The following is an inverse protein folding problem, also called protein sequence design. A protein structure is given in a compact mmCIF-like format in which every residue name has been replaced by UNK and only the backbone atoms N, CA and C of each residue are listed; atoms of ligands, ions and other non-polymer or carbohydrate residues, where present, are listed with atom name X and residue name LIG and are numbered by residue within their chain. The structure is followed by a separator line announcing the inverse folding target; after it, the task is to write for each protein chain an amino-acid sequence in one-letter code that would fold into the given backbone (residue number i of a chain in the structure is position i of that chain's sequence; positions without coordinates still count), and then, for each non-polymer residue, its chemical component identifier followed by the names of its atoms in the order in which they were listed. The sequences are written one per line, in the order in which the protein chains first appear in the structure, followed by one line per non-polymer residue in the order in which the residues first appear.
data_IF_478853308471
#
_entry.id   IF_478853308471
#
_cell.length_a   1.000
_cell.length_b   1.000
_cell.length_c   1.000
_cell.angle_alpha   90.00
_cell.angle_beta   90.00
_cell.angle_gamma   90.00
#
_symmetry.space_group_name_H-M   'P 1'
#
loop_
_entity.id
_entity.type
_entity.pdbx_description
1 polymer ?
#
# COMPACT_ATOMS: atom_id res chain seq x y z
N UNK A 1 -23.07 27.74 -23.03
CA UNK A 1 -21.95 27.03 -23.20
C UNK A 1 -20.86 26.83 -22.13
N UNK A 2 -20.22 28.01 -21.67
CA UNK A 2 -19.03 27.98 -20.16
C UNK A 2 -19.49 26.96 -19.51
N UNK A 3 -20.56 26.59 -18.61
CA UNK A 3 -21.40 26.46 -17.24
C UNK A 3 -21.19 25.08 -17.62
N UNK A 4 -21.47 24.13 -19.03
CA UNK A 4 -21.76 23.15 -19.68
C UNK A 4 -20.56 22.04 -19.47
N UNK A 5 -19.53 22.98 -19.89
CA UNK A 5 -17.74 22.38 -20.24
C UNK A 5 -17.33 22.71 -18.58
N UNK A 6 -17.82 23.74 -17.77
CA UNK A 6 -17.37 23.33 -16.24
C UNK A 6 -17.87 22.35 -15.53
N UNK A 7 -18.62 21.73 -16.01
CA UNK A 7 -19.54 20.89 -15.38
C UNK A 7 -18.38 19.33 -15.47
N UNK A 8 -18.36 19.65 -16.99
CA UNK A 8 -17.92 18.12 -17.71
C UNK A 8 -16.43 17.75 -17.31
N UNK A 9 -15.80 18.81 -17.28
CA UNK A 9 -14.63 19.07 -16.41
C UNK A 9 -14.73 18.55 -15.14
N UNK A 10 -15.25 19.20 -14.38
CA UNK A 10 -15.24 18.83 -12.49
C UNK A 10 -15.72 17.40 -13.09
N UNK A 11 -16.63 16.92 -13.49
CA UNK A 11 -16.87 15.34 -13.50
C UNK A 11 -15.72 14.33 -14.17
N UNK A 12 -14.63 14.79 -14.84
CA UNK A 12 -13.41 14.45 -15.51
C UNK A 12 -12.36 14.77 -14.51
N UNK A 13 -12.11 15.26 -13.55
CA UNK A 13 -11.96 15.75 -12.26
C UNK A 13 -12.07 14.73 -10.98
N UNK A 14 -13.06 14.20 -11.41
CA UNK A 14 -13.63 13.45 -10.30
C UNK A 14 -13.08 11.77 -10.61
N UNK A 15 -13.71 11.77 -11.60
CA UNK A 15 -12.91 10.88 -12.15
C UNK A 15 -11.84 10.28 -11.60
N UNK A 16 -10.62 10.82 -12.56
CA UNK A 16 -9.36 10.70 -12.36
C UNK A 16 -9.15 10.47 -11.20
N UNK A 17 -9.28 11.68 -9.90
CA UNK A 17 -9.09 11.35 -8.64
C UNK A 17 -9.35 10.27 -7.83
N UNK A 18 -10.80 9.91 -8.19
CA UNK A 18 -11.52 8.05 -7.87
C UNK A 18 -10.14 7.35 -8.48
N UNK A 19 -9.76 7.16 -9.72
CA UNK A 19 -8.81 6.42 -10.59
C UNK A 19 -7.87 6.15 -9.73
N UNK A 20 -7.15 7.22 -9.39
CA UNK A 20 -5.78 7.28 -8.82
C UNK A 20 -6.07 7.03 -7.25
N UNK A 21 -6.86 7.07 -6.56
CA UNK A 21 -7.32 6.49 -4.88
C UNK A 21 -7.96 4.99 -5.39
N UNK A 22 -8.13 4.64 -6.28
CA UNK A 22 -8.76 3.03 -6.61
C UNK A 22 -7.47 2.39 -6.56
N UNK A 23 -6.33 2.41 -7.38
CA UNK A 23 -5.67 1.92 -7.83
C UNK A 23 -4.24 2.44 -6.51
N UNK A 24 -4.33 3.26 -5.86
CA UNK A 24 -3.76 3.43 -4.54
C UNK A 24 -4.37 2.18 -3.55
N UNK A 25 -5.58 2.36 -3.61
CA UNK A 25 -5.93 1.50 -2.85
C UNK A 25 -5.63 -0.21 -2.69
N UNK A 26 -6.23 -0.54 -4.08
CA UNK A 26 -5.96 -1.84 -4.58
C UNK A 26 -4.05 -2.01 -4.40
N UNK A 27 -3.33 -1.15 -4.33
CA UNK A 27 -1.73 -1.75 -4.07
C UNK A 27 -2.15 -2.02 -2.28
N UNK A 28 -2.83 -0.94 -1.75
CA UNK A 28 -2.28 -1.30 0.19
C UNK A 28 -3.49 -2.65 0.16
N UNK A 29 -4.37 -2.77 -0.54
CA UNK A 29 -4.94 -4.14 -0.47
C UNK A 29 -4.36 -5.26 -0.60
N UNK A 30 -3.17 -5.58 -1.61
CA UNK A 30 -2.46 -6.28 -1.94
C UNK A 30 -1.37 -6.35 -0.73
N UNK A 31 -1.13 -7.28 0.34
CA UNK A 31 -0.60 -7.58 0.83
C UNK A 31 0.61 -8.41 0.00
N UNK A 32 1.60 -7.68 -0.11
CA UNK A 32 2.85 -8.61 -0.68
C UNK A 32 3.61 -8.76 0.56
N UNK A 33 3.03 -9.53 1.47
CA UNK A 33 3.99 -10.55 2.51
C UNK A 33 5.37 -10.58 1.91
N UNK A 34 6.96 -9.61 1.65
CA UNK A 34 7.59 -9.99 1.58
C UNK A 34 8.36 -11.54 2.10
N UNK A 35 7.69 -12.35 1.85
CA UNK A 35 8.24 -13.32 1.87
C UNK A 35 10.25 -13.57 1.55
N UNK A 36 10.94 -13.55 1.76
CA UNK A 36 12.22 -14.20 1.33
C UNK A 36 12.43 -15.24 0.51
N UNK A 37 11.15 -15.46 -0.15
CA UNK A 37 11.46 -16.85 -0.66
C UNK A 37 10.03 -16.70 -1.92
N UNK A 38 10.07 -16.55 -2.97
CA UNK A 38 8.60 -16.78 -3.84
C UNK A 38 8.08 -18.33 -4.08
N UNK A 39 9.27 -19.10 -4.57
CA UNK A 39 8.81 -20.79 -4.79
C UNK A 39 9.82 -21.27 -4.49
N UNK A 40 9.48 -22.52 -5.22
CA UNK A 40 11.09 -23.45 -5.06
C UNK A 40 12.13 -22.85 -6.60
N UNK A 41 11.39 -22.28 -7.44
CA UNK A 41 12.97 -21.95 -8.53
C UNK A 41 13.86 -21.13 -7.56
N UNK A 42 13.34 -20.16 -6.66
CA UNK A 42 14.43 -19.55 -5.69
C UNK A 42 15.53 -20.53 -4.79
N UNK A 43 15.35 -21.16 -4.81
CA UNK A 43 15.66 -22.62 -4.08
C UNK A 43 16.92 -22.87 -5.05
N UNK A 44 16.37 -23.41 -6.41
CA UNK A 44 17.25 -23.92 -7.50
C UNK A 44 18.16 -22.57 -7.81
N UNK A 45 17.86 -21.61 -7.72
CA UNK A 45 18.35 -20.32 -7.42
C UNK A 45 19.55 -20.21 -6.82
N UNK A 46 19.70 -21.03 -5.89
CA UNK A 46 20.48 -20.70 -4.60
C UNK A 46 20.17 -19.50 -3.97
N UNK A 47 19.09 -19.10 -3.33
CA UNK A 47 19.25 -17.91 -3.10
C UNK A 47 18.90 -18.19 -1.41
N UNK A 48 19.22 -19.23 -1.01
CA UNK A 48 19.35 -19.83 0.65
C UNK A 48 20.27 -20.90 0.41
N UNK A 49 21.23 -20.49 1.73
CA UNK A 49 21.75 -21.69 1.70
C UNK A 49 21.53 -22.88 1.62
N UNK A 50 22.39 -24.21 1.27
CA UNK A 50 21.57 -25.22 1.19
C UNK A 50 21.25 -26.54 2.70
N UNK A 51 22.10 -25.49 3.74
CA UNK A 51 22.25 -26.31 4.97
C UNK A 51 21.02 -25.62 5.93
N UNK A 52 20.18 -24.79 5.40
CA UNK A 52 19.10 -23.47 6.20
C UNK A 52 17.98 -24.34 5.21
N UNK A 53 17.72 -25.70 4.56
CA UNK A 53 16.93 -26.37 3.56
C UNK A 53 16.56 -27.64 4.46
N UNK A 54 15.43 -27.44 5.12
CA UNK A 54 14.80 -28.64 5.57
C UNK A 54 14.83 -29.76 4.79
N UNK A 55 14.82 -30.71 4.95
CA UNK A 55 14.23 -31.93 4.17
C UNK A 55 14.28 -33.38 5.11
N UNK A 56 13.26 -33.82 5.04
CA UNK A 56 12.84 -35.45 5.41
C UNK A 56 13.03 -36.46 5.28
N UNK A 57 13.92 -36.71 5.82
CA UNK A 57 14.69 -38.13 5.23
C UNK A 57 14.11 -39.27 4.78
N UNK A 58 14.24 -40.27 4.20
CA UNK A 58 13.22 -41.42 3.61
C UNK A 58 12.15 -41.13 2.91
N UNK A 59 11.57 -40.04 2.37
CA UNK A 59 10.17 -39.43 2.41
C UNK A 59 10.09 -38.76 0.61
N UNK A 60 9.47 -38.68 -0.03
CA UNK A 60 9.00 -38.50 -1.27
C UNK A 60 9.27 -36.59 -1.40
N UNK A 61 9.63 -35.93 -0.52
CA UNK A 61 10.55 -34.75 -0.23
C UNK A 61 11.88 -34.84 -0.72
N UNK A 62 12.20 -36.04 0.14
CA UNK A 62 14.01 -36.07 -0.32
C UNK A 62 14.06 -36.08 -1.49
N UNK A 63 13.58 -37.49 -2.07
CA UNK A 63 13.68 -37.50 -3.69
C UNK A 63 13.08 -36.61 -4.55
N UNK A 64 12.55 -35.74 -4.44
CA UNK A 64 11.96 -34.49 -5.21
C UNK A 64 13.27 -33.41 -4.92
N UNK A 65 13.93 -33.13 -3.82
CA UNK A 65 14.72 -32.27 -3.53
C UNK A 65 16.23 -32.73 -4.46
N UNK A 66 16.58 -34.02 -4.25
CA UNK A 66 17.77 -34.81 -5.01
C UNK A 66 17.98 -34.44 -6.27
N UNK A 67 16.76 -34.95 -7.08
CA UNK A 67 16.40 -35.01 -8.51
C UNK A 67 16.17 -33.21 -8.74
N UNK A 68 15.74 -32.30 -8.23
CA UNK A 68 15.22 -31.04 -8.92
C UNK A 68 16.17 -30.15 -8.50
N UNK A 69 16.65 -29.83 -6.90
CA UNK A 69 17.58 -29.06 -6.77
C UNK A 69 18.63 -29.06 -6.21
N UNK A 70 19.07 -30.17 -5.63
CA UNK A 70 20.72 -30.44 -5.39
C UNK A 70 21.39 -31.37 -6.14
N UNK A 71 20.50 -31.88 -7.76
CA UNK A 71 21.18 -32.61 -8.29
C UNK A 71 21.99 -34.33 -8.29
N UNK A 72 21.12 -34.58 -6.77
CA UNK A 72 21.89 -35.88 -6.40
C UNK A 72 22.82 -35.48 -4.78
N UNK A 73 22.91 -33.95 -4.81
CA UNK A 73 23.96 -34.15 -3.73
C UNK A 73 23.05 -34.04 -2.33
N UNK A 74 23.58 -34.94 -1.28
CA UNK A 74 23.02 -34.51 0.35
C UNK A 74 23.44 -33.27 1.09
N UNK A 75 22.89 -32.21 0.44
CA UNK A 75 23.58 -30.56 1.04
C UNK A 75 22.25 -29.79 2.19
N UNK A 76 21.57 -30.86 2.43
CA UNK A 76 20.67 -30.45 2.98
C UNK A 76 20.22 -30.70 4.68
N UNK A 77 19.69 -29.98 5.61
CA UNK A 77 19.15 -30.25 6.79
C UNK A 77 18.37 -31.21 7.05
N UNK A 78 19.07 -32.47 6.92
CA UNK A 78 18.24 -33.83 7.41
C UNK A 78 17.51 -33.98 8.59
N UNK A 79 16.04 -33.90 8.43
CA UNK A 79 14.73 -34.20 9.34
C UNK A 79 14.79 -35.33 9.33
N UNK A 80 14.22 -36.12 10.27
CA UNK A 80 13.87 -36.44 10.85
C UNK A 80 12.40 -37.09 10.14
N UNK A 81 11.42 -38.67 9.98
CA UNK A 81 10.67 -38.71 9.51
C UNK A 81 9.22 -38.00 9.93
N UNK A 82 9.32 -37.79 11.38
CA UNK A 82 8.47 -36.85 12.46
C UNK A 82 8.42 -35.59 11.85
N UNK A 83 6.85 -35.43 10.95
CA UNK A 83 6.43 -33.92 10.97
C UNK A 83 7.02 -33.06 11.62
N UNK A 84 6.44 -33.33 12.99
CA UNK A 84 6.40 -32.76 14.64
C UNK A 84 7.54 -32.01 14.46
N UNK A 85 9.14 -32.53 14.60
CA UNK A 85 10.83 -32.32 14.66
C UNK A 85 10.51 -30.96 13.09
N UNK A 86 10.01 -31.01 12.42
CA UNK A 86 10.06 -30.25 11.19
C UNK A 86 9.25 -28.79 11.34
N UNK A 87 8.29 -28.64 12.19
CA UNK A 87 7.63 -27.60 12.36
C UNK A 87 8.89 -26.91 13.34
N UNK A 88 8.46 -27.92 14.55
CA UNK A 88 9.76 -27.93 15.57
C UNK A 88 10.92 -26.89 15.37
N UNK A 89 11.60 -27.22 14.34
CA UNK A 89 13.09 -26.78 13.48
C UNK A 89 12.64 -25.32 12.61
N UNK A 90 11.70 -25.40 11.76
CA UNK A 90 11.45 -24.00 11.68
C UNK A 90 10.73 -22.81 12.69
N UNK A 91 10.26 -23.19 13.11
CA UNK A 91 9.89 -22.14 14.80
C UNK A 91 11.25 -21.94 15.43
N UNK A 92 12.15 -23.14 15.30
CA UNK A 92 13.40 -22.35 16.14
C UNK A 92 14.43 -21.63 15.56
N UNK A 93 13.86 -21.52 13.58
CA UNK A 93 14.63 -20.76 13.14
C UNK A 93 16.22 -21.59 12.48
N UNK A 94 16.22 -23.19 12.61
CA UNK A 94 17.20 -23.94 12.74
C UNK A 94 16.98 -24.13 10.95
N UNK A 95 16.23 -23.85 10.50
CA UNK A 95 15.69 -24.30 9.24
C UNK A 95 14.98 -22.94 8.91
N UNK A 96 15.29 -22.47 7.35
CA UNK A 96 13.95 -21.43 6.78
C UNK A 96 12.93 -22.00 6.41
N UNK A 97 13.37 -23.13 5.82
CA UNK A 97 11.89 -23.76 4.66
C UNK A 97 12.22 -25.71 4.91
N UNK A 98 11.19 -25.53 4.51
CA UNK A 98 10.70 -27.27 4.58
C UNK A 98 9.92 -28.01 3.89
N UNK A 99 9.96 -28.89 2.91
CA UNK A 99 9.21 -29.35 1.87
C UNK A 99 7.85 -29.96 2.79
N UNK A 100 6.55 -29.44 2.26
CA UNK A 100 5.20 -30.45 3.09
C UNK A 100 4.23 -30.36 1.45
N UNK A 101 3.38 -31.84 1.98
CA UNK A 101 2.17 -31.97 1.09
C UNK A 101 0.98 -30.87 1.05
N UNK A 102 0.44 -29.98 0.16
CA UNK A 102 -0.28 -28.74 0.22
C UNK A 102 -0.99 -28.74 0.90
N UNK A 103 -1.99 -29.67 0.99
CA UNK A 103 -3.03 -30.34 2.02
C UNK A 103 -3.08 -30.44 3.51
N UNK A 104 -1.56 -30.66 3.64
CA UNK A 104 -1.44 -30.74 5.23
C UNK A 104 -0.73 -29.45 5.57
N UNK A 105 -0.35 -29.02 4.73
CA UNK A 105 0.59 -27.37 5.13
C UNK A 105 -0.31 -26.97 4.90
N UNK A 106 -1.51 -26.41 4.24
CA UNK A 106 -2.74 -25.69 4.54
C UNK A 106 -3.44 -26.14 5.62
N UNK A 107 -3.44 -27.23 6.05
CA UNK A 107 -4.83 -27.33 7.19
C UNK A 107 -3.52 -26.86 8.48
N UNK A 108 -2.22 -27.37 8.60
CA UNK A 108 -1.35 -26.99 9.82
C UNK A 108 -1.45 -25.70 9.79
N UNK A 109 -1.02 -24.91 9.57
CA UNK A 109 -0.59 -23.48 8.90
C UNK A 109 -1.58 -22.51 9.62
N UNK A 110 -3.16 -23.19 9.12
CA UNK A 110 -4.78 -22.19 9.48
C UNK A 110 -4.93 -22.74 10.99
N UNK A 111 -4.25 -23.75 11.63
CA UNK A 111 -4.77 -24.61 12.98
C UNK A 111 -3.99 -24.63 13.86
N UNK A 112 -3.11 -24.83 13.60
CA UNK A 112 -1.59 -25.73 14.45
C UNK A 112 -0.64 -24.38 14.57
N UNK A 113 -0.04 -24.14 13.85
CA UNK A 113 1.25 -22.82 13.68
C UNK A 113 0.99 -22.07 12.87
N UNK A 114 0.08 -20.99 14.00
CA UNK A 114 -0.33 -19.78 12.77
C UNK A 114 1.07 -19.02 12.81
N UNK A 115 2.31 -19.04 13.13
CA UNK A 115 3.72 -18.12 13.24
C UNK A 115 4.02 -18.83 11.64
N UNK A 116 3.52 -20.19 11.12
CA UNK A 116 4.27 -20.57 9.93
C UNK A 116 3.10 -20.34 8.70
N UNK A 117 3.68 -20.14 7.75
CA UNK A 117 3.09 -19.53 6.33
C UNK A 117 3.55 -20.71 4.97
N UNK A 118 2.37 -21.23 4.51
CA UNK A 118 2.44 -21.71 3.33
C UNK A 118 3.38 -20.50 1.99
N UNK A 119 4.23 -21.42 1.74
CA UNK A 119 5.15 -20.00 0.67
C UNK A 119 5.06 -20.46 -0.87
N UNK A 120 4.55 -20.39 -1.84
CA UNK A 120 5.22 -20.69 -3.39
C UNK A 120 3.60 -21.17 -3.95
N UNK A 121 4.03 -21.77 -5.22
CA UNK A 121 2.85 -22.86 -5.75
C UNK A 121 3.40 -24.07 -5.74
N UNK A 122 2.15 -24.96 -5.67
CA UNK A 122 2.59 -26.28 -5.85
C UNK A 122 3.40 -26.54 -7.37
N UNK A 123 4.63 -27.21 -6.99
CA UNK A 123 5.44 -27.93 -7.81
C UNK A 123 5.93 -29.41 -8.28
N UNK A 124 5.59 -30.01 -7.52
CA UNK A 124 5.38 -31.46 -8.02
C UNK A 124 3.74 -32.21 -7.52
N UNK A 125 3.00 -32.35 -8.76
CA UNK A 125 1.50 -32.57 -8.99
C UNK A 125 1.45 -34.41 -8.45
N UNK A 126 2.17 -34.17 -7.47
CA UNK A 126 1.86 -35.61 -6.91
C UNK A 126 0.28 -36.00 -6.23
N UNK A 127 -0.33 -37.21 -6.73
CA UNK A 127 -1.37 -37.81 -6.03
C UNK A 127 -1.73 -38.65 -5.09
N UNK A 128 -2.39 -38.50 -4.05
CA UNK A 128 -2.62 -39.48 -2.89
C UNK A 128 -3.40 -40.82 -3.93
N UNK A 129 -2.86 -41.97 -3.58
CA UNK A 129 -3.92 -43.04 -4.16
C UNK A 129 -3.95 -44.23 -2.71
N UNK A 130 -4.95 -44.79 -2.98
CA UNK A 130 -5.18 -45.94 -2.05
C UNK A 130 -4.62 -47.36 -2.74
N UNK A 131 -3.55 -47.94 -2.02
CA UNK A 131 -2.63 -48.86 -3.04
C UNK A 131 -3.76 -50.07 -2.19
N UNK A 132 -4.10 -51.17 -3.03
CA UNK A 132 -4.85 -52.27 -2.81
C UNK A 132 -3.68 -53.58 -3.24
N UNK A 133 -4.00 -55.37 -3.00
CA UNK A 133 -3.55 -55.90 -3.25
C UNK A 133 -3.26 -56.41 -5.07
N UNK A 134 -2.72 -56.44 -5.25
CA UNK A 134 -2.66 -57.28 -6.84
C UNK A 134 -3.67 -58.31 -7.02
N UNK A 135 -4.38 -58.09 -8.16
CA UNK A 135 -5.62 -59.09 -7.96
C UNK A 135 -6.53 -59.68 -6.95
N UNK A 136 -6.52 -57.72 -6.24
CA UNK A 136 -7.95 -57.87 -5.04
C UNK A 136 -9.48 -57.63 -5.65
N UNK A 137 -10.00 -58.49 -6.19
CA UNK A 137 -11.60 -58.82 -6.37
C UNK A 137 -12.60 -57.23 -6.91
N UNK A 138 -11.95 -56.32 -5.39
CA UNK A 138 -13.00 -55.23 -5.00
C UNK A 138 -12.39 -53.79 -5.89
N UNK A 139 -10.65 -53.80 -6.66
CA UNK A 139 -10.10 -52.87 -7.15
C UNK A 139 -11.22 -52.29 -8.03
N UNK A 140 -11.69 -53.04 -8.59
CA UNK A 140 -12.71 -51.49 -9.87
C UNK A 140 -13.57 -51.66 -9.37
N UNK A 141 -14.40 -51.69 -8.04
CA UNK A 141 -15.82 -51.16 -7.00
C UNK A 141 -15.21 -50.67 -6.52
N UNK A 142 -14.03 -50.49 -5.67
CA UNK A 142 -13.36 -49.23 -5.57
C UNK A 142 -13.18 -47.82 -6.25
N UNK A 143 -12.49 -47.81 -6.98
CA UNK A 143 -12.33 -47.03 -7.84
C UNK A 143 -14.19 -46.50 -8.56
N UNK A 144 -14.45 -47.25 -8.73
CA UNK A 144 -16.05 -46.78 -9.19
C UNK A 144 -16.71 -45.81 -8.16
N UNK A 145 -16.58 -46.43 -6.53
CA UNK A 145 -17.44 -45.60 -6.06
C UNK A 145 -16.51 -44.43 -5.62
N UNK A 146 -15.07 -44.58 -5.66
CA UNK A 146 -14.88 -43.05 -5.48
C UNK A 146 -14.82 -41.97 -6.31
N UNK A 147 -15.24 -42.30 -7.57
CA UNK A 147 -15.57 -41.72 -8.71
C UNK A 147 -16.56 -41.16 -8.47
N UNK A 148 -17.87 -41.66 -8.07
CA UNK A 148 -19.29 -41.15 -7.85
C UNK A 148 -19.09 -40.60 -6.51
N UNK A 149 -17.84 -40.66 -5.53
CA UNK A 149 -17.84 -39.72 -4.52
C UNK A 149 -17.17 -38.43 -5.02
N UNK A 150 -16.46 -38.02 -5.88
CA UNK A 150 -15.97 -36.71 -6.43
C UNK A 150 -17.20 -36.55 -7.44
N UNK A 151 -17.30 -37.18 -8.25
CA UNK A 151 -19.34 -36.26 -9.51
C UNK A 151 -20.08 -35.95 -8.63
N UNK A 152 -20.61 -36.76 -6.93
CA UNK A 152 -21.36 -36.15 -6.29
C UNK A 152 -21.00 -35.09 -5.54
N UNK A 153 -19.65 -34.35 -5.32
CA UNK A 153 -19.20 -32.82 -4.88
C UNK A 153 -18.80 -33.46 -3.39
N UNK A 154 -18.83 -34.75 -2.94
CA UNK A 154 -18.98 -35.20 -1.74
C UNK A 154 -17.47 -34.90 -0.98
N UNK A 155 -16.14 -35.32 -1.82
CA UNK A 155 -15.16 -35.73 -1.46
C UNK A 155 -15.23 -33.40 -1.17
N UNK A 156 -15.37 -32.62 -2.17
CA UNK A 156 -15.14 -31.27 -1.81
C UNK A 156 -15.58 -30.96 -0.50
N UNK A 157 -17.08 -31.29 0.00
CA UNK A 157 -17.38 -31.48 1.35
C UNK A 157 -16.64 -31.55 2.17
N UNK A 158 -16.47 -32.73 1.97
CA UNK A 158 -14.89 -33.28 3.31
C UNK A 158 -13.87 -32.37 3.26
N UNK A 159 -13.30 -31.86 2.10
CA UNK A 159 -12.49 -31.42 1.94
C UNK A 159 -12.47 -30.03 3.06
N UNK A 160 -14.04 -29.43 2.51
CA UNK A 160 -14.23 -27.98 3.34
C UNK A 160 -13.98 -28.26 4.74
N UNK A 161 -14.94 -29.26 5.01
CA UNK A 161 -15.03 -29.54 6.55
C UNK A 161 -13.65 -29.71 7.33
N UNK A 162 -13.03 -30.59 6.80
CA UNK A 162 -11.60 -30.41 7.44
C UNK A 162 -10.05 -30.25 7.33
N UNK A 163 -10.37 -29.07 5.93
CA UNK A 163 -9.16 -28.09 5.24
C UNK A 163 -9.53 -27.40 5.66
N UNK A 164 -10.56 -26.31 5.50
CA UNK A 164 -11.13 -24.87 5.47
C UNK A 164 -11.54 -24.14 7.15
N UNK A 165 -11.07 -25.38 8.04
CA UNK A 165 -11.32 -24.54 8.91
C UNK A 165 -10.44 -24.14 9.80
N UNK A 166 -10.49 -22.55 10.60
CA UNK A 166 -9.19 -22.02 10.76
C UNK A 166 -9.60 -21.23 11.95
N UNK A 167 -8.63 -22.38 12.85
CA UNK A 167 -8.32 -21.88 14.54
C UNK A 167 -7.54 -20.89 14.66
N UNK A 168 -6.42 -20.69 13.73
CA UNK A 168 -5.82 -19.25 13.88
C UNK A 168 -5.99 -18.29 13.49
N UNK A 169 -6.40 -16.79 14.57
CA UNK A 169 -6.83 -15.61 14.28
C UNK A 169 -6.24 -15.49 12.55
N UNK A 170 -6.90 -14.88 11.75
CA UNK A 170 -6.43 -14.40 10.39
C UNK A 170 -5.64 -13.20 10.98
N UNK A 171 -3.61 -13.17 11.05
CA UNK A 171 -3.28 -12.44 11.22
C UNK A 171 -3.20 -10.81 11.17
N UNK A 172 -4.44 -10.92 9.89
CA UNK A 172 -5.24 -9.57 9.62
C UNK A 172 -5.82 -8.82 10.41
N UNK A 173 -6.50 -9.95 11.78
CA UNK A 173 -7.21 -8.94 12.97
C UNK A 173 -6.50 -7.71 13.84
N UNK A 174 -5.72 -8.37 13.90
CA UNK A 174 -5.07 -7.39 15.04
C UNK A 174 -3.80 -6.51 14.53
N UNK A 175 -3.41 -6.64 12.93
CA UNK A 175 -2.86 -5.29 12.51
C UNK A 175 -3.67 -5.07 11.35
N UNK A 176 -4.75 -3.97 11.88
CA UNK A 176 -4.74 -2.46 10.93
C UNK A 176 -3.39 -2.71 10.17
N UNK A 177 -3.14 -2.86 8.81
CA UNK A 177 -2.32 -2.17 8.12
C UNK A 177 -2.21 -0.76 8.11
N UNK A 178 -2.14 0.20 9.16
CA UNK A 178 -2.14 1.17 9.12
C UNK A 178 -0.71 1.70 8.45
N UNK A 179 -0.66 2.48 8.09
CA UNK A 179 0.19 3.19 6.99
C UNK A 179 1.45 3.73 7.86
N UNK A 180 2.73 2.81 7.82
CA UNK A 180 3.65 3.46 8.93
C UNK A 180 4.20 4.44 8.74
N UNK A 181 4.89 5.71 9.52
CA UNK A 181 5.21 6.95 8.77
C UNK A 181 6.56 6.96 8.15
N UNK A 182 6.86 5.51 8.00
CA UNK A 182 8.19 5.95 6.91
C UNK A 182 7.66 5.22 5.21
N UNK A 183 6.58 5.07 5.55
CA UNK A 183 6.11 4.69 3.86
C UNK A 183 5.73 5.74 3.48
N UNK A 184 5.05 7.19 4.09
CA UNK A 184 4.69 8.44 3.73
C UNK A 184 5.87 9.04 3.85
N UNK A 185 7.10 8.64 3.91
CA UNK A 185 8.56 9.82 3.77
C UNK A 185 8.56 10.49 2.43
N UNK A 186 8.36 10.03 1.57
CA UNK A 186 8.33 10.24 0.02
C UNK A 186 7.32 11.71 0.02
N UNK A 187 6.11 11.29 0.38
CA UNK A 187 4.84 12.48 0.57
C UNK A 187 5.80 14.00 1.44
N UNK A 188 6.02 13.22 1.96
CA UNK A 188 6.99 14.67 2.95
C UNK A 188 7.92 15.25 2.80
N UNK A 189 9.15 14.60 2.10
CA UNK A 189 9.94 15.37 1.19
C UNK A 189 9.31 15.84 0.22
N UNK A 190 8.65 15.89 -0.66
CA UNK A 190 7.85 16.48 -1.96
C UNK A 190 7.34 17.83 -1.62
N UNK A 191 6.61 17.79 -0.15
CA UNK A 191 6.15 19.19 0.36
C UNK A 191 6.82 19.67 1.30
N UNK A 192 8.58 19.08 1.35
CA UNK A 192 9.62 20.36 1.73
C UNK A 192 9.90 20.87 0.84
N UNK A 193 9.93 20.14 -0.32
CA UNK A 193 10.84 21.04 -1.74
C UNK A 193 10.02 21.81 -2.05
N UNK A 194 8.63 21.42 -2.28
CA UNK A 194 7.57 22.98 -2.62
C UNK A 194 7.78 23.96 -1.87
N UNK A 195 7.49 23.95 -0.38
CA UNK A 195 8.10 25.11 0.08
C UNK A 195 8.96 25.37 -0.12
N UNK A 196 10.32 24.91 0.07
CA UNK A 196 11.61 25.67 -0.34
C UNK A 196 11.69 26.51 -1.36
N UNK A 197 11.02 25.62 -3.12
CA UNK A 197 10.95 26.36 -3.77
C UNK A 197 10.11 27.84 -4.20
N UNK A 198 8.77 27.31 -2.83
CA UNK A 198 7.76 28.90 -2.95
C UNK A 198 8.87 30.00 -2.22
N UNK A 199 9.40 29.70 -1.06
CA UNK A 199 9.82 30.67 -0.97
C UNK A 199 11.22 31.12 -1.51
N UNK A 200 11.85 30.47 -2.46
CA UNK A 200 13.02 30.82 -3.20
C UNK A 200 12.70 31.69 -4.55
N UNK A 201 11.47 31.57 -5.11
CA UNK A 201 11.11 31.86 -6.15
C UNK A 201 9.82 33.22 -5.04
N UNK A 202 9.66 33.64 -3.73
CA UNK A 202 9.36 34.49 -3.04
C UNK A 202 10.44 35.35 -3.09
N UNK A 203 11.51 34.83 -2.61
CA UNK A 203 12.59 35.89 -2.60
C UNK A 203 13.14 36.35 -3.43
N UNK A 204 13.12 35.88 -4.48
CA UNK A 204 13.89 36.05 -6.12
C UNK A 204 12.60 37.04 -6.97
N UNK A 205 11.74 36.88 -6.61
CA UNK A 205 10.51 38.02 -6.96
C UNK A 205 10.59 39.29 -6.11
N UNK A 206 11.05 38.86 -4.95
CA UNK A 206 11.09 40.18 -3.87
C UNK A 206 12.43 40.86 -4.21
N UNK A 207 13.50 40.57 -4.56
CA UNK A 207 14.75 40.76 -5.10
C UNK A 207 14.90 41.67 -6.50
N UNK A 208 14.19 40.60 -7.52
CA UNK A 208 13.69 41.68 -8.56
C UNK A 208 13.29 42.59 -8.65
N UNK A 209 11.86 42.90 -7.69
CA UNK A 209 10.94 44.20 -7.37
C UNK A 209 11.72 45.56 -6.85
N UNK A 210 13.34 45.14 -6.07
CA UNK A 210 14.05 45.80 -5.27
C UNK A 210 15.29 46.32 -6.20
N UNK A 211 15.24 45.65 -6.96
CA UNK A 211 16.66 45.67 -7.88
C UNK A 211 16.00 46.68 -9.25
N UNK A 212 14.96 46.54 -9.87
CA UNK A 212 14.06 46.90 -10.80
C UNK A 212 13.22 48.22 -10.69
N UNK A 213 12.87 48.26 -9.26
CA UNK A 213 12.42 49.59 -8.95
C UNK A 213 14.05 50.87 -8.52
N UNK A 214 14.74 50.16 -8.75
CA UNK A 214 15.91 51.12 -8.90
C UNK A 214 16.48 51.97 -10.35
N UNK A 215 15.78 51.50 -11.27
CA UNK A 215 15.81 52.60 -12.47
C UNK A 215 15.44 54.03 -12.25
N UNK A 216 16.40 55.20 -12.00
CA UNK A 216 16.42 56.82 -11.78
C UNK A 216 15.50 57.22 -12.88
N UNK A 217 14.46 57.50 -12.76
CA UNK A 217 13.53 58.82 -13.60
C UNK A 217 14.80 60.16 -13.18
N UNK A 218 15.95 60.35 -13.78
CA UNK A 218 16.52 61.18 -13.29
C UNK A 218 17.36 62.24 -14.35
N UNK A 219 16.70 63.47 -14.75
CA UNK A 219 16.88 64.16 -14.84
C UNK A 219 17.14 64.86 -16.01
N UNK A 220 17.16 65.41 -17.41
CA UNK A 220 17.52 67.18 -16.77
C UNK A 220 16.38 68.09 -18.25
N UNK A 221 15.72 69.31 -17.84
CA UNK A 221 15.68 70.26 -18.97
C UNK A 221 15.36 71.25 -18.03
N UNK A 222 16.57 71.99 -18.01
CA UNK A 222 16.67 73.14 -17.30
C UNK A 222 16.36 74.33 -18.82
N UNK A 223 15.53 74.95 -18.78
CA UNK A 223 14.79 76.28 -19.72
C UNK A 223 15.31 77.17 -18.35
N UNK A 224 15.67 78.54 -18.95
CA UNK A 224 16.29 79.76 -18.90
C UNK A 224 14.93 80.50 -17.81
N UNK A 225 15.65 80.83 -17.35
CA UNK A 225 14.44 82.30 -16.66
C UNK A 225 14.87 83.48 -17.11
N UNK A 226 13.57 84.30 -18.16
CA UNK A 226 13.85 85.03 -18.20
C UNK A 226 12.08 86.08 -17.93
N UNK A 227 12.93 86.74 -16.94
CA UNK A 227 12.07 88.22 -16.97
C UNK A 227 10.75 88.46 -17.56
N UNK A 228 9.47 88.43 -16.91
CA UNK A 228 8.71 89.76 -17.72
C UNK A 228 7.54 89.47 -16.04
N UNK A 229 7.16 91.03 -16.12
CA UNK A 229 6.29 91.71 -14.87
C UNK A 229 5.08 91.53 -15.26
N UNK A 230 3.97 91.19 -14.65
CA UNK A 230 2.59 92.12 -14.54
C UNK A 230 1.80 91.19 -13.84
N UNK A 231 1.46 92.19 -12.24
CA UNK A 231 0.19 92.52 -11.51
C UNK A 231 -1.02 92.06 -11.78
N UNK A 232 -1.48 92.16 -10.81
CA UNK A 232 -2.84 92.20 -9.65
C UNK A 232 -3.66 90.55 -10.32
N UNK A 233 -4.66 90.58 -9.48
CA UNK A 233 -5.48 90.86 -7.78
C UNK A 233 -5.89 90.05 -7.79
N UNK A 234 -6.69 89.71 -6.65
CA UNK A 234 -7.74 89.78 -5.63
C UNK A 234 -9.00 88.42 -5.59
N UNK A 235 -8.77 87.61 -4.28
CA UNK A 235 -10.15 86.97 -3.67
C UNK A 235 -11.42 88.02 -4.15
N UNK A 236 -12.69 87.45 -4.37
CA UNK A 236 -13.34 87.10 -3.07
C UNK A 236 -14.06 85.43 -3.06
N UNK A 237 -14.49 84.86 -2.26
CA UNK A 237 -15.47 83.97 -1.44
C UNK A 237 -17.23 83.82 -2.18
N UNK A 238 -17.63 83.01 -2.38
CA UNK A 238 -19.22 82.96 -1.52
C UNK A 238 -19.42 81.49 -1.00
N UNK A 239 -19.79 82.52 0.40
CA UNK A 239 -20.12 80.88 1.31
C UNK A 239 -21.65 80.35 1.43
N UNK A 240 -21.93 79.37 2.33
CA UNK A 240 -22.91 79.28 3.41
C UNK A 240 -23.27 77.62 2.42
N UNK A 241 -23.86 76.91 2.99
CA UNK A 241 -24.28 76.78 5.04
C UNK A 241 -24.75 75.50 5.37
N UNK A 242 -24.10 75.22 6.50
CA UNK A 242 -24.60 74.31 7.71
C UNK A 242 -25.70 73.10 7.45
N UNK A 243 -25.75 72.22 7.97
CA UNK A 243 -25.70 72.21 9.16
C UNK A 243 -25.59 70.46 9.12
N UNK A 244 -25.17 69.38 10.11
CA UNK A 244 -24.88 68.75 11.65
C UNK A 244 -26.24 68.98 12.23
N UNK A 245 -25.87 67.23 12.94
CA UNK A 245 -25.08 66.61 13.88
C UNK A 245 -26.28 65.79 14.46
N UNK A 246 -25.44 64.51 14.96
CA UNK A 246 -26.10 64.02 15.94
C UNK A 246 -27.13 62.62 16.24
N UNK A 247 -27.03 61.66 16.42
CA UNK A 247 -26.12 60.89 17.33
C UNK A 247 -26.48 59.61 17.54
N UNK A 248 -25.80 58.85 18.35
CA UNK A 248 -26.04 57.60 18.99
C UNK A 248 -25.49 55.90 18.92
N UNK A 249 -25.12 55.32 19.40
CA UNK A 249 -24.07 53.80 19.17
C UNK A 249 -25.44 52.99 20.05
N UNK A 250 -25.55 51.95 19.57
CA UNK A 250 -25.61 51.02 20.42
C UNK A 250 -24.74 49.55 20.29
N UNK A 251 -24.11 48.94 20.98
CA UNK A 251 -23.78 47.57 21.06
C UNK A 251 -24.74 46.34 21.44
N UNK A 252 -24.66 45.48 21.06
CA UNK A 252 -25.41 44.41 21.85
C UNK A 252 -24.09 43.14 21.12
N UNK A 253 -23.52 42.16 22.34
CA UNK A 253 -22.91 41.30 22.00
C UNK A 253 -23.94 40.12 23.56
N UNK A 254 -23.80 38.98 23.19
CA UNK A 254 -23.63 37.95 23.92
C UNK A 254 -24.77 36.50 23.98
N UNK A 255 -24.34 35.26 23.77
CA UNK A 255 -24.70 34.28 23.88
C UNK A 255 -25.43 33.67 22.73
N UNK A 256 -24.88 32.06 22.37
CA UNK A 256 -25.07 30.97 22.67
C UNK A 256 -25.95 30.05 22.56
N UNK A 257 -26.18 28.70 21.94
CA UNK A 257 -26.81 27.42 21.82
C UNK A 257 -26.09 26.35 21.07
N UNK A 258 -25.22 25.34 21.69
CA UNK A 258 -25.14 24.07 21.06
C UNK A 258 -26.67 23.55 19.99
N UNK A 259 -26.55 23.06 18.91
CA UNK A 259 -27.65 21.55 18.54
C UNK A 259 -26.20 20.94 17.85
N UNK A 260 -26.54 19.55 18.20
CA UNK A 260 -26.50 18.22 17.97
C UNK A 260 -27.28 17.99 16.67
N UNK A 261 -26.63 16.96 16.14
CA UNK A 261 -26.92 15.53 15.16
C UNK A 261 -26.71 16.06 13.59
N UNK A 262 -25.85 15.66 12.93
CA UNK A 262 -25.85 14.44 12.43
C UNK A 262 -24.85 14.03 11.95
#
# INVERSE_FOLDING_TARGET
AGRLLTLGLYMLSIVLVASYTANLASDLTIQKTKFPISGVDDLKAGKIPFGRIGVRVGTASQDYYLREISKGMHNFYSLPASKQVTFDSLLSNIVDVSFIDSGVGQYVTNNIYCNLTLVGQPFDQTTFGIVTPIEWNYAQILDVKILALRESGTLDLLQQKWFQSKTCPDSLSNTSTALDVPSMGGLFLVFGVIIALSFLLFAWQQYIKNHVFSLPCRNKFSVNKKRSKTRHSSIPSVTRHSSKLSERAENYKVSSSEFTHF
#
